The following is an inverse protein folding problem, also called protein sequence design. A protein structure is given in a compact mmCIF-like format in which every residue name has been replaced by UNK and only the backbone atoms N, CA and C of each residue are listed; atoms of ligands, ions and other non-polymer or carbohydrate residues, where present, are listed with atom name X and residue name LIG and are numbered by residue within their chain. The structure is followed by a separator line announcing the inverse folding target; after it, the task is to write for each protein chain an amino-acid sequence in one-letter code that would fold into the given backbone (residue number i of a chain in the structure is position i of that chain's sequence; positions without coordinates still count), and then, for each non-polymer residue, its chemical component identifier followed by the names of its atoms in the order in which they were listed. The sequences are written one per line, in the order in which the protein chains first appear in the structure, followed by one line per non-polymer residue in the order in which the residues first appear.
data_IF_578936686923
#
_entry.id   IF_578936686923
#
_cell.length_a   1.000
_cell.length_b   1.000
_cell.length_c   1.000
_cell.angle_alpha   90.00
_cell.angle_beta   90.00
_cell.angle_gamma   90.00
#
_symmetry.space_group_name_H-M   'P 1'
#
loop_
_entity.id
_entity.type
_entity.pdbx_description
1 polymer ?
#
# COMPACT_ATOMS: atom_id res chain seq x y z
N UNK A 1 -10.16 6.94 -3.58
CA UNK A 1 -9.51 5.92 -2.73
C UNK A 1 -8.28 6.82 -1.48
N UNK A 2 -8.40 6.65 -0.04
CA UNK A 2 -7.60 7.58 0.68
C UNK A 2 -6.87 6.04 1.69
N UNK A 3 -5.62 6.98 2.36
CA UNK A 3 -4.55 6.24 2.88
C UNK A 3 -5.81 5.66 4.59
N UNK A 4 -5.78 4.72 4.86
CA UNK A 4 -6.81 4.11 5.99
C UNK A 4 -6.32 4.82 7.30
N UNK A 5 -4.75 4.45 7.35
CA UNK A 5 -4.13 4.90 8.89
C UNK A 5 -2.42 5.27 8.64
N UNK A 6 -2.12 5.34 9.69
CA UNK A 6 -0.58 5.85 9.60
C UNK A 6 -0.35 6.88 9.80
N UNK A 7 0.95 7.22 9.38
CA UNK A 7 1.65 8.62 9.42
C UNK A 7 1.19 9.41 8.47
N UNK A 8 0.39 8.98 6.91
CA UNK A 8 -0.13 9.30 6.02
C UNK A 8 -1.62 9.42 5.68
N UNK A 9 -2.13 8.93 6.93
CA UNK A 9 -3.70 8.86 6.84
C UNK A 9 -4.56 9.94 6.23
N UNK A 10 -5.15 9.80 5.50
CA UNK A 10 -6.30 10.43 4.63
C UNK A 10 -5.85 10.99 3.69
N UNK A 11 -4.57 10.67 2.98
CA UNK A 11 -3.53 11.21 2.06
C UNK A 11 -4.40 10.89 0.42
N UNK A 12 -5.06 10.98 -0.67
CA UNK A 12 -5.45 10.80 -1.80
C UNK A 12 -4.79 9.77 -2.06
N UNK A 13 -5.41 8.48 -2.99
CA UNK A 13 -4.00 7.36 -3.62
C UNK A 13 -4.88 7.67 -5.09
N UNK A 14 -4.42 8.02 -6.05
CA UNK A 14 -5.06 8.48 -7.66
C UNK A 14 -4.98 6.94 -7.90
N UNK A 15 -6.20 6.59 -8.69
CA UNK A 15 -6.78 5.64 -9.39
C UNK A 15 -6.44 6.17 -10.80
N UNK A 16 -6.42 4.51 -11.96
CA UNK A 16 -6.51 4.77 -13.25
C UNK A 16 -8.30 4.82 -13.55
N UNK A 17 -8.46 5.56 -14.46
CA UNK A 17 -9.88 5.79 -15.13
C UNK A 17 -10.62 4.44 -16.28
N UNK A 18 -9.71 3.36 -16.13
CA UNK A 18 -9.82 2.22 -17.51
C UNK A 18 -10.51 1.15 -15.38
N UNK A 19 -11.51 0.34 -16.49
CA UNK A 19 -12.35 -0.95 -15.39
C UNK A 19 -11.48 -1.95 -15.33
N UNK A 20 -10.64 -1.82 -15.38
CA UNK A 20 -9.29 -3.11 -15.66
C UNK A 20 -9.07 -3.12 -14.57
N UNK A 21 -8.34 -2.03 -13.73
CA UNK A 21 -7.74 -2.06 -12.43
C UNK A 21 -8.57 -2.25 -11.22
N UNK A 22 -8.74 -2.98 -10.43
CA UNK A 22 -9.16 -2.79 -9.49
C UNK A 22 -8.85 -2.90 -7.92
N UNK A 23 -9.24 -1.70 -7.31
CA UNK A 23 -8.28 -0.99 -5.86
C UNK A 23 -8.99 -2.20 -5.25
N UNK A 24 -8.02 -2.89 -4.02
CA UNK A 24 -8.54 -3.04 -2.76
C UNK A 24 -9.33 -2.30 -1.89
N UNK A 25 -10.49 -2.79 -1.76
CA UNK A 25 -11.11 -2.36 -0.69
C UNK A 25 -10.77 -2.16 0.70
N UNK A 26 -10.89 -0.44 1.10
CA UNK A 26 -10.69 -0.60 2.08
C UNK A 26 -10.88 -1.35 3.90
N UNK A 27 -12.17 -1.78 3.62
CA UNK A 27 -13.09 -3.26 4.64
C UNK A 27 -11.68 -4.15 4.29
N UNK A 28 -11.67 -4.36 3.38
CA UNK A 28 -10.45 -5.49 3.34
C UNK A 28 -8.65 -5.27 3.42
N UNK A 29 -8.52 -4.56 3.26
CA UNK A 29 -7.06 -3.73 4.03
C UNK A 29 -6.90 -3.83 5.48
N UNK A 30 -8.12 -3.27 5.92
CA UNK A 30 -8.44 -3.16 7.15
C UNK A 30 -8.49 -4.69 7.85
N UNK A 31 -9.16 -5.35 7.17
CA UNK A 31 -9.21 -7.01 7.88
C UNK A 31 -7.66 -7.20 7.61
N UNK A 32 -6.88 -7.53 6.68
CA UNK A 32 -6.10 -8.34 6.43
C UNK A 32 -4.94 -6.91 7.26
N UNK A 33 -4.76 -6.24 7.65
CA UNK A 33 -3.82 -5.51 9.03
C UNK A 33 -4.14 -5.67 10.44
N UNK A 34 -5.69 -6.28 10.66
CA UNK A 34 -6.06 -6.58 12.13
C UNK A 34 -5.43 -8.35 11.85
N UNK A 35 -5.77 -9.00 11.07
CA UNK A 35 -5.04 -10.06 11.19
C UNK A 35 -3.62 -10.22 11.76
N UNK A 36 -2.93 -9.31 11.01
CA UNK A 36 -1.32 -9.24 11.08
C UNK A 36 -1.24 -8.82 12.42
N UNK A 37 -1.58 -8.00 12.63
CA UNK A 37 -1.10 -7.23 13.67
C UNK A 37 -1.83 -7.62 15.11
N UNK A 38 -3.25 -8.29 15.34
CA UNK A 38 -3.79 -9.16 16.21
C UNK A 38 -3.46 -10.74 16.51
N UNK A 39 -2.96 -11.25 15.08
CA UNK A 39 -3.21 -12.80 15.11
C UNK A 39 -2.42 -13.30 16.24
N UNK A 40 -2.65 -14.26 16.82
CA UNK A 40 -1.69 -15.43 17.74
C UNK A 40 -0.48 -15.87 16.54
N UNK A 41 -1.26 -16.11 15.32
CA UNK A 41 -0.70 -16.98 14.47
C UNK A 41 0.41 -16.57 13.86
N UNK A 42 0.67 -15.01 13.71
CA UNK A 42 1.87 -14.34 13.30
C UNK A 42 2.98 -13.45 14.26
N UNK A 43 3.90 -14.03 14.15
CA UNK A 43 4.48 -13.14 14.94
C UNK A 43 5.20 -12.02 14.28
N UNK A 44 4.58 -11.40 14.02
CA UNK A 44 5.12 -9.85 12.71
C UNK A 44 5.12 -8.83 13.51
N UNK A 45 6.17 -8.20 13.50
CA UNK A 45 6.21 -6.94 13.74
C UNK A 45 6.21 -5.90 12.84
N UNK A 46 5.48 -5.30 12.60
CA UNK A 46 4.76 -4.68 11.48
C UNK A 46 6.25 -3.18 11.07
N UNK A 47 6.29 -2.94 11.98
CA UNK A 47 7.60 -2.33 12.00
C UNK A 47 8.88 -2.62 11.39
N UNK A 48 9.51 -3.59 11.79
CA UNK A 48 10.51 -4.04 11.50
C UNK A 48 10.33 -4.89 9.90
N UNK A 49 9.37 -4.78 9.51
CA UNK A 49 8.83 -5.75 7.90
C UNK A 49 9.34 -5.01 7.03
N UNK A 50 9.85 -5.70 5.93
CA UNK A 50 9.95 -5.62 4.65
C UNK A 50 8.93 -6.18 3.97
N UNK A 51 8.37 -5.46 2.90
CA UNK A 51 7.01 -6.12 2.05
C UNK A 51 7.31 -6.21 0.63
N UNK A 52 6.59 -7.39 0.12
CA UNK A 52 6.60 -7.07 -1.22
C UNK A 52 5.37 -7.57 -2.02
N UNK A 53 4.87 -6.35 -2.68
CA UNK A 53 3.52 -5.81 -3.00
C UNK A 53 3.46 -6.42 -4.07
N UNK A 54 2.86 -7.85 -4.63
CA UNK A 54 2.80 -8.42 -5.89
C UNK A 54 1.96 -8.06 -6.76
N UNK A 55 1.97 -7.29 -7.92
CA UNK A 55 0.88 -6.86 -8.56
C UNK A 55 0.18 -6.10 -7.83
N UNK A 56 1.01 -4.61 -7.70
CA UNK A 56 0.54 -3.85 -6.56
C UNK A 56 -0.51 -2.80 -7.48
N UNK A 57 -0.79 -2.89 -8.39
CA UNK A 57 -1.74 -1.87 -8.72
C UNK A 57 -1.18 -0.40 -9.03
N UNK A 58 -2.30 0.58 -8.01
CA UNK A 58 -2.01 2.22 -7.88
C UNK A 58 -1.41 1.77 -6.90
N UNK A 59 -0.84 0.66 -5.75
CA UNK A 59 0.15 1.01 -4.63
C UNK A 59 -0.42 0.49 -3.22
N UNK A 60 -2.31 0.75 -3.76
CA UNK A 60 -2.94 0.98 -2.63
C UNK A 60 -2.19 0.16 -1.42
N UNK A 61 -2.52 -0.85 -1.22
CA UNK A 61 -1.59 -1.79 -0.11
C UNK A 61 -0.26 -1.44 0.14
N UNK A 62 0.46 -1.47 -0.75
CA UNK A 62 1.99 -1.41 -0.31
C UNK A 62 2.22 0.21 0.79
N UNK A 63 1.28 1.44 -0.56
CA UNK A 63 0.88 2.27 0.44
C UNK A 63 0.71 2.62 2.21
N UNK A 64 -0.47 1.71 2.27
CA UNK A 64 -0.48 1.54 3.37
C UNK A 64 0.29 1.02 4.51
N UNK A 65 1.13 0.20 3.97
CA UNK A 65 2.00 -0.78 4.74
C UNK A 65 2.87 0.47 5.13
N UNK A 66 3.54 1.41 4.05
CA UNK A 66 4.45 2.47 4.43
C UNK A 66 3.67 3.30 5.46
N UNK A 67 2.40 3.44 5.13
CA UNK A 67 1.97 4.34 6.59
C UNK A 67 1.79 4.02 7.50
N UNK A 68 1.78 2.68 7.91
CA UNK A 68 2.04 2.25 9.22
C UNK A 68 3.62 1.57 9.52
N UNK A 69 4.63 2.30 8.89
CA UNK A 69 5.84 2.26 9.71
C UNK A 69 6.77 0.93 9.09
N UNK A 70 6.42 0.15 7.98
CA UNK A 70 6.78 -0.74 7.51
C UNK A 70 8.19 0.04 7.19
N UNK A 71 9.65 -1.04 7.05
CA UNK A 71 10.89 -0.35 7.00
C UNK A 71 10.98 -0.27 5.14
N UNK A 72 10.06 -0.99 4.67
CA UNK A 72 10.58 -0.60 2.73
C UNK A 72 9.66 -1.71 1.77
N UNK A 73 8.94 -1.11 1.16
CA UNK A 73 8.09 -1.78 0.51
C UNK A 73 8.68 -1.70 -0.88
N UNK A 74 8.41 -3.06 -1.33
CA UNK A 74 8.94 -3.61 -2.73
C UNK A 74 7.66 -3.73 -4.06
N UNK A 75 7.80 -2.89 -4.84
CA UNK A 75 6.28 -2.97 -5.51
C UNK A 75 6.35 -3.75 -6.96
N UNK A 76 5.93 -4.33 -7.39
CA UNK A 76 5.47 -5.48 -8.23
C UNK A 76 4.58 -4.85 -9.06
N UNK A 77 4.22 -4.64 -10.67
CA UNK A 77 3.68 -4.16 -11.52
C UNK A 77 4.38 -4.20 -12.67
N UNK A 78 3.48 -4.85 -13.51
CA UNK A 78 3.54 -4.92 -15.28
C UNK A 78 2.37 -4.37 -16.09
N UNK A 79 1.63 -3.35 -15.75
CA UNK A 79 0.33 -2.95 -15.83
C UNK A 79 0.91 -1.97 -16.65
N UNK A 80 1.10 -1.64 -17.66
CA UNK A 80 1.61 0.07 -18.53
C UNK A 80 0.50 1.02 -18.16
N UNK A 81 -0.61 0.66 -17.90
CA UNK A 81 -1.33 2.08 -17.88
C UNK A 81 -1.45 2.24 -16.09
N UNK A 82 -1.33 1.53 -15.64
CA UNK A 82 -1.05 1.52 -14.17
C UNK A 82 0.56 2.05 -13.25
N UNK A 83 1.58 1.90 -14.39
CA UNK A 83 2.83 2.02 -13.63
C UNK A 83 2.70 3.72 -13.22
N UNK A 84 2.18 4.59 -14.19
CA UNK A 84 2.71 6.11 -13.92
C UNK A 84 1.95 6.31 -12.48
N UNK A 85 0.90 6.09 -12.53
CA UNK A 85 -0.61 6.52 -11.53
C UNK A 85 0.64 5.75 -10.09
N UNK A 86 1.00 4.44 -9.88
CA UNK A 86 1.62 4.12 -8.74
C UNK A 86 3.25 5.07 -8.34
N UNK A 87 2.98 5.21 -9.40
CA UNK A 87 5.06 5.83 -9.76
C UNK A 87 4.23 7.68 -8.85
N UNK A 88 3.30 7.93 -9.22
CA UNK A 88 2.67 9.28 -8.79
C UNK A 88 2.40 9.55 -7.73
N UNK A 89 1.38 8.20 -7.03
CA UNK A 89 0.91 7.86 -5.79
C UNK A 89 2.34 8.39 -5.00
N UNK A 90 3.31 7.33 -4.94
CA UNK A 90 4.60 7.36 -4.30
C UNK A 90 5.42 8.65 -3.90
N UNK A 91 5.33 9.44 -5.37
CA UNK A 91 5.87 10.60 -5.64
C UNK A 91 5.29 11.45 -4.08
N UNK A 92 3.84 11.43 -4.09
CA UNK A 92 2.93 12.46 -3.25
C UNK A 92 3.05 12.30 -1.83
N UNK A 93 3.59 10.99 -1.67
CA UNK A 93 3.81 10.74 -0.20
C UNK A 93 4.95 11.46 0.30
N UNK A 94 5.55 11.82 -0.50
CA UNK A 94 6.90 12.88 0.22
C UNK A 94 7.80 12.26 1.43
N UNK A 95 8.04 10.43 0.78
CA UNK A 95 8.44 10.05 1.72
C UNK A 95 9.80 9.67 1.53
N UNK A 96 10.86 9.52 2.17
CA UNK A 96 12.47 8.90 2.33
C UNK A 96 12.40 7.53 1.80
N UNK A 97 13.19 6.81 0.75
CA UNK A 97 13.80 5.89 -0.42
C UNK A 97 13.03 4.63 0.74
N UNK A 98 11.49 4.83 1.09
CA UNK A 98 11.42 3.28 1.44
C UNK A 98 10.63 2.20 0.78
N UNK A 99 11.05 2.26 -0.66
CA UNK A 99 10.06 1.51 -1.88
C UNK A 99 11.12 1.71 -2.90
#
# INVERSE_FOLDING_TARGET
MRIISGQFKGKKILQPKDKNTRPLKDLTKESIFNIINHSNKFKINIDDSYVLDLFSGVGSFGIDCLSRGVKKVIFVENYEKVIPILKRNLLNLKSKNNY
#
